data_IF_120039361621
#
_entry.id   IF_120039361621
#
_cell.length_a   1.000
_cell.length_b   1.000
_cell.length_c   1.000
_cell.angle_alpha   90.00
_cell.angle_beta   90.00
_cell.angle_gamma   90.00
#
_symmetry.space_group_name_H-M   'P 1'
#
loop_
_entity.id
_entity.type
_entity.pdbx_description
1 polymer ?
#
# COMPACT_ATOMS: atom_id res chain seq x y z
N UNK A 1 48.89 -7.51 83.93
CA UNK A 1 48.33 -7.66 82.28
C UNK A 1 47.12 -7.84 82.76
N UNK A 2 46.26 -7.25 83.07
CA UNK A 2 44.51 -7.47 82.91
C UNK A 2 43.46 -6.14 81.69
N UNK A 3 43.55 -7.06 80.72
CA UNK A 3 43.12 -5.85 79.48
C UNK A 3 41.51 -6.83 79.72
N UNK A 4 40.66 -6.11 80.49
CA UNK A 4 39.42 -6.56 81.06
C UNK A 4 38.54 -7.12 80.26
N UNK A 5 38.02 -7.83 80.13
CA UNK A 5 36.90 -8.84 79.35
C UNK A 5 35.92 -7.50 78.83
N UNK A 6 35.80 -6.86 79.80
CA UNK A 6 34.54 -5.75 79.41
C UNK A 6 35.16 -5.16 77.75
N UNK A 7 36.45 -4.62 77.05
CA UNK A 7 37.17 -3.79 76.42
C UNK A 7 37.01 -4.78 75.49
N UNK A 8 37.40 -6.28 75.48
CA UNK A 8 37.05 -7.47 74.45
C UNK A 8 35.69 -7.48 74.00
N UNK A 9 34.70 -7.64 74.82
CA UNK A 9 32.92 -7.54 74.71
C UNK A 9 32.87 -6.44 73.63
N UNK A 10 33.37 -5.16 73.92
CA UNK A 10 32.87 -4.03 73.37
C UNK A 10 33.43 -3.68 71.77
N UNK A 11 34.60 -3.73 71.76
CA UNK A 11 34.91 -4.39 69.90
C UNK A 11 34.40 -5.66 69.53
N UNK A 12 33.63 -6.81 70.07
CA UNK A 12 33.47 -7.58 69.38
C UNK A 12 31.62 -7.09 68.96
N UNK A 13 31.48 -6.66 69.68
CA UNK A 13 29.45 -5.66 69.54
C UNK A 13 30.40 -4.50 68.24
N UNK A 14 31.46 -3.93 68.46
CA UNK A 14 31.69 -2.84 67.07
C UNK A 14 31.85 -3.18 65.95
N UNK A 15 32.31 -4.52 66.16
CA UNK A 15 32.72 -5.06 65.02
C UNK A 15 31.74 -5.91 64.25
N UNK A 16 30.57 -6.26 65.06
CA UNK A 16 29.19 -6.83 64.49
C UNK A 16 28.34 -5.79 64.12
N UNK A 17 28.17 -4.79 64.83
CA UNK A 17 27.63 -3.51 64.29
C UNK A 17 28.22 -3.09 62.55
N UNK A 18 29.41 -2.95 62.98
CA UNK A 18 30.04 -2.36 61.72
C UNK A 18 29.63 -3.78 60.26
N UNK A 19 29.50 -4.71 60.53
CA UNK A 19 29.43 -5.69 59.03
C UNK A 19 27.97 -5.55 58.95
N UNK A 20 26.89 -5.58 60.22
CA UNK A 20 25.79 -5.23 59.93
C UNK A 20 24.76 -4.33 59.41
N UNK A 21 26.42 -2.74 59.46
CA UNK A 21 25.76 -1.67 58.56
C UNK A 21 26.46 -1.85 57.29
N UNK A 22 27.71 -2.47 56.92
CA UNK A 22 28.13 -2.74 55.78
C UNK A 22 27.07 -3.64 54.53
N UNK A 23 26.47 -5.37 55.53
CA UNK A 23 25.43 -5.39 54.92
C UNK A 23 24.10 -4.83 54.47
N UNK A 24 23.20 -3.74 55.08
CA UNK A 24 22.74 -3.10 54.68
C UNK A 24 23.32 -2.26 53.72
N UNK A 25 24.21 -1.42 53.53
CA UNK A 25 24.52 -0.25 53.03
C UNK A 25 24.84 -1.14 51.11
N UNK A 26 25.14 -2.65 51.33
CA UNK A 26 25.21 -3.68 50.06
C UNK A 26 24.12 -4.06 50.08
N UNK A 27 23.40 -4.33 50.23
CA UNK A 27 21.92 -4.28 49.87
C UNK A 27 21.13 -3.50 49.13
N UNK A 28 21.29 -2.22 49.85
CA UNK A 28 20.59 -0.92 49.40
C UNK A 28 20.95 -0.57 47.96
N UNK A 29 22.89 -0.56 48.32
CA UNK A 29 23.08 -0.42 46.86
C UNK A 29 22.69 -1.77 45.85
N UNK A 30 23.06 -2.70 46.23
CA UNK A 30 22.35 -3.98 45.02
C UNK A 30 21.20 -3.68 44.91
N UNK A 31 20.02 -3.39 45.18
CA UNK A 31 18.47 -2.65 44.92
C UNK A 31 18.67 -1.74 44.49
N UNK A 32 19.65 -0.29 44.69
CA UNK A 32 19.35 1.09 43.50
C UNK A 32 19.87 0.46 42.05
N UNK A 33 20.93 -0.37 42.71
CA UNK A 33 21.48 -1.05 40.80
C UNK A 33 20.54 -1.42 40.03
N UNK A 34 19.87 -2.45 40.47
CA UNK A 34 18.89 -3.29 39.98
C UNK A 34 17.83 -2.31 39.64
N UNK A 35 17.03 -1.33 40.51
CA UNK A 35 16.06 -0.25 39.79
C UNK A 35 17.03 0.30 38.52
N UNK A 36 18.23 0.73 38.84
CA UNK A 36 18.53 1.93 37.64
C UNK A 36 18.59 0.86 36.27
N UNK A 37 19.08 -0.27 36.44
CA UNK A 37 19.45 -1.68 35.24
C UNK A 37 17.72 -1.58 34.80
N UNK A 38 17.04 -1.29 34.87
CA UNK A 38 15.57 -1.83 34.78
C UNK A 38 15.03 -0.41 33.84
N UNK A 39 15.37 1.05 33.81
CA UNK A 39 15.02 2.11 33.80
C UNK A 39 14.90 2.63 31.96
N UNK A 40 15.70 1.78 31.20
CA UNK A 40 16.25 2.66 29.91
C UNK A 40 15.36 1.39 29.04
N UNK A 41 14.80 0.63 28.82
CA UNK A 41 14.55 0.04 27.66
C UNK A 41 12.61 -0.07 27.28
N UNK A 42 11.98 0.34 27.91
CA UNK A 42 10.49 0.52 27.65
C UNK A 42 9.50 1.21 26.79
N UNK A 43 10.41 2.53 26.38
CA UNK A 43 9.31 3.90 25.79
C UNK A 43 9.90 3.97 24.24
N UNK A 44 11.03 3.35 23.53
CA UNK A 44 11.99 3.63 22.67
C UNK A 44 11.11 2.50 21.17
N UNK A 45 11.22 1.30 21.70
CA UNK A 45 10.50 0.10 20.98
C UNK A 45 9.08 0.12 19.88
N UNK A 46 8.36 1.00 20.58
CA UNK A 46 6.98 1.57 20.19
C UNK A 46 6.49 2.10 19.27
N UNK A 47 7.71 3.37 19.65
CA UNK A 47 7.40 4.72 18.95
C UNK A 47 8.53 4.60 17.18
N UNK A 48 9.52 3.24 17.41
CA UNK A 48 10.03 2.82 16.45
C UNK A 48 9.21 2.06 15.39
N UNK A 49 8.66 1.01 16.15
CA UNK A 49 7.63 0.20 15.67
C UNK A 49 6.56 0.77 14.81
N UNK A 50 5.86 1.50 15.34
CA UNK A 50 4.33 2.64 14.93
C UNK A 50 5.23 3.23 13.52
N UNK A 51 6.52 3.99 13.97
CA UNK A 51 6.76 4.46 12.54
C UNK A 51 7.50 3.49 10.97
N UNK A 52 7.76 2.44 11.28
CA UNK A 52 8.24 0.77 10.83
C UNK A 52 6.93 1.03 10.02
N UNK A 53 5.50 0.73 10.75
CA UNK A 53 4.67 0.37 10.20
C UNK A 53 3.59 1.35 9.71
N UNK A 54 3.95 2.67 9.70
CA UNK A 54 3.21 3.43 9.08
C UNK A 54 3.69 3.81 7.58
N UNK A 55 5.20 3.91 7.15
CA UNK A 55 6.28 3.68 6.28
C UNK A 55 5.98 2.73 5.67
N UNK A 56 5.22 1.40 6.21
CA UNK A 56 5.47 0.31 5.20
C UNK A 56 4.17 0.50 4.79
N UNK A 57 3.35 0.92 5.25
CA UNK A 57 1.08 1.33 4.82
C UNK A 57 1.71 2.17 3.97
N UNK A 58 2.46 3.47 3.81
CA UNK A 58 2.75 4.06 2.75
C UNK A 58 3.43 3.57 1.46
N UNK A 59 4.31 2.90 1.80
CA UNK A 59 5.21 2.07 0.69
C UNK A 59 4.27 1.43 -0.06
N UNK A 60 3.40 0.34 0.21
CA UNK A 60 2.66 -0.55 0.03
C UNK A 60 1.41 0.53 -0.69
N UNK A 61 0.77 1.71 -0.47
CA UNK A 61 -0.28 2.51 -1.29
C UNK A 61 0.32 2.87 -2.65
N UNK A 62 1.97 3.31 -2.08
CA UNK A 62 2.17 3.88 -3.46
C UNK A 62 2.76 3.12 -4.38
N UNK A 63 2.90 1.81 -3.93
CA UNK A 63 3.51 0.48 -4.77
C UNK A 63 1.88 0.51 -5.75
N UNK A 64 0.96 0.59 -5.28
CA UNK A 64 -0.33 0.19 -5.73
C UNK A 64 -0.59 1.11 -6.70
N UNK A 65 -0.50 2.11 -6.26
CA UNK A 65 -0.93 3.67 -7.03
C UNK A 65 -0.01 3.52 -8.46
N UNK A 66 1.50 3.32 -8.01
CA UNK A 66 2.23 3.10 -9.31
C UNK A 66 1.87 2.48 -10.24
N UNK A 67 1.04 1.00 -9.92
CA UNK A 67 0.65 -0.21 -10.68
C UNK A 67 -0.31 0.03 -11.59
N UNK A 68 -0.97 0.95 -10.86
CA UNK A 68 -2.44 1.84 -11.85
C UNK A 68 -1.92 2.90 -13.05
N UNK A 69 -1.31 3.27 -12.19
CA UNK A 69 -0.65 4.86 -13.13
C UNK A 69 0.22 3.99 -14.05
N UNK A 70 0.74 2.90 -14.06
CA UNK A 70 2.00 2.44 -15.27
C UNK A 70 0.97 1.51 -16.11
N UNK A 71 -0.07 0.91 -15.71
CA UNK A 71 -1.04 0.19 -16.49
C UNK A 71 -1.64 0.81 -17.44
N UNK A 72 -1.95 1.89 -16.86
CA UNK A 72 -2.81 3.24 -17.41
C UNK A 72 -1.89 4.28 -18.68
N UNK A 73 -0.05 4.20 -18.24
CA UNK A 73 0.58 4.50 -19.37
C UNK A 73 0.94 4.08 -20.21
N UNK A 74 0.96 2.47 -19.98
CA UNK A 74 1.29 1.93 -21.02
C UNK A 74 0.10 1.59 -22.03
N UNK A 75 -1.42 1.57 -21.98
CA UNK A 75 -2.44 1.59 -22.85
C UNK A 75 -2.19 2.82 -23.75
N UNK A 76 -1.90 4.12 -23.01
CA UNK A 76 -1.76 5.20 -23.97
C UNK A 76 -0.57 5.35 -24.74
N UNK A 77 0.41 5.11 -24.11
CA UNK A 77 1.22 4.07 -25.03
C UNK A 77 1.06 3.56 -26.53
N UNK A 78 0.52 2.73 -25.88
CA UNK A 78 0.00 1.42 -26.98
C UNK A 78 -1.15 2.09 -27.80
N UNK A 79 -1.57 3.08 -27.70
CA UNK A 79 -2.49 3.93 -28.83
C UNK A 79 -2.12 4.31 -29.70
N UNK A 80 -2.46 3.85 -30.76
CA UNK A 80 -2.78 4.49 -32.55
C UNK A 80 -1.66 4.20 -33.65
N UNK A 81 -0.71 2.93 -33.83
CA UNK A 81 -0.56 2.18 -35.49
C UNK A 81 -1.59 2.35 -35.99
N UNK A 82 -2.86 2.32 -35.68
CA UNK A 82 -4.03 2.54 -37.25
C UNK A 82 -3.49 2.57 -38.16
N UNK A 83 -3.60 2.18 -39.52
CA UNK A 83 -3.38 2.70 -40.67
C UNK A 83 -4.55 2.35 -41.39
N UNK A 84 -4.48 2.63 -43.12
CA UNK A 84 -5.82 2.38 -44.19
C UNK A 84 -5.33 1.13 -44.19
N UNK A 85 -4.73 0.08 -44.22
CA UNK A 85 -4.65 -1.33 -44.18
C UNK A 85 -4.77 -1.92 -42.84
N UNK A 86 -5.24 -1.20 -41.86
CA UNK A 86 -5.61 -2.17 -40.95
C UNK A 86 -6.40 -2.81 -41.08
N UNK A 87 -7.35 -3.75 -40.41
CA UNK A 87 -8.75 -4.39 -39.95
C UNK A 87 -9.35 -4.21 -39.80
N UNK A 88 -10.90 -4.07 -39.77
CA UNK A 88 -11.62 -3.88 -38.93
C UNK A 88 -11.40 -4.49 -37.44
N UNK A 89 -11.38 -5.68 -37.67
CA UNK A 89 -10.78 -6.18 -36.23
C UNK A 89 -9.34 -6.33 -35.54
N UNK A 90 -8.70 -5.32 -35.84
CA UNK A 90 -7.89 -5.05 -35.03
C UNK A 90 -7.98 -3.56 -34.22
N UNK A 91 -9.20 -2.56 -35.01
CA UNK A 91 -10.08 -1.45 -34.22
C UNK A 91 -11.18 -2.61 -33.09
N UNK A 92 -11.65 -3.51 -33.35
CA UNK A 92 -12.05 -4.13 -32.47
C UNK A 92 -11.02 -4.70 -31.05
N UNK A 93 -10.22 -5.35 -31.36
CA UNK A 93 -9.49 -5.32 -30.27
C UNK A 93 -8.50 -4.09 -29.71
N UNK A 94 -8.17 -3.09 -30.68
CA UNK A 94 -8.08 -1.92 -29.66
C UNK A 94 -9.02 -1.71 -28.84
N UNK A 95 -10.32 -1.64 -28.50
CA UNK A 95 -11.59 -1.19 -28.30
C UNK A 95 -11.26 -2.10 -26.48
N UNK A 96 -11.33 -3.75 -27.22
CA UNK A 96 -10.88 -4.37 -26.63
C UNK A 96 -10.44 -4.09 -25.02
N UNK A 97 -8.82 -4.13 -25.35
CA UNK A 97 -7.49 -3.50 -24.96
C UNK A 97 -8.21 -2.69 -23.78
N UNK A 98 -8.68 -1.66 -24.06
CA UNK A 98 -9.15 -0.06 -23.84
C UNK A 98 -10.14 -0.20 -22.65
N UNK A 99 -11.04 -1.73 -22.93
CA UNK A 99 -11.99 -2.20 -21.52
C UNK A 99 -11.30 -3.13 -20.85
N UNK A 100 -10.19 -3.32 -21.18
CA UNK A 100 -9.76 -4.49 -20.19
C UNK A 100 -8.39 -3.75 -19.27
N UNK A 101 -7.87 -2.46 -19.91
CA UNK A 101 -7.23 -1.83 -18.92
C UNK A 101 -8.25 -0.81 -17.99
N UNK A 102 -9.55 -0.19 -18.47
CA UNK A 102 -10.03 0.16 -17.55
C UNK A 102 -10.20 -0.43 -16.37
N UNK A 103 -10.79 -1.41 -16.99
CA UNK A 103 -11.49 -2.71 -15.76
C UNK A 103 -10.04 -2.64 -14.72
N UNK A 104 -8.92 -2.82 -15.27
CA UNK A 104 -7.47 -2.76 -14.21
C UNK A 104 -7.74 -2.10 -13.56
N UNK A 105 -7.55 -0.90 -14.21
CA UNK A 105 -7.16 0.69 -12.97
C UNK A 105 -8.74 0.56 -12.28
N UNK A 106 -9.82 0.45 -12.58
CA UNK A 106 -10.80 0.17 -12.05
C UNK A 106 -10.97 -0.98 -10.52
N UNK A 107 -10.26 -1.68 -10.53
CA UNK A 107 -10.04 -2.64 -10.05
C UNK A 107 -8.83 -2.12 -9.21
N UNK A 108 -7.83 -1.52 -9.12
CA UNK A 108 -6.37 -1.22 -8.70
C UNK A 108 -6.75 0.03 -7.94
N UNK A 109 -7.80 0.88 -8.27
CA UNK A 109 -8.31 1.85 -7.53
C UNK A 109 -8.89 1.34 -5.92
N UNK A 110 -9.71 0.12 -6.32
CA UNK A 110 -10.99 -0.19 -5.42
C UNK A 110 -9.91 -1.12 -4.27
N UNK A 111 -9.08 -1.86 -4.66
CA UNK A 111 -8.00 -2.33 -3.97
C UNK A 111 -6.95 -1.26 -3.49
N UNK A 112 -6.39 0.30 -3.47
CA UNK A 112 -6.16 1.38 -2.97
C UNK A 112 -7.11 1.78 -1.68
N UNK A 113 -8.26 1.51 -1.89
CA UNK A 113 -9.14 2.23 -1.27
C UNK A 113 -9.38 0.99 -0.19
N UNK A 114 -8.96 -0.16 -0.15
CA UNK A 114 -9.37 -1.23 0.71
C UNK A 114 -8.15 -1.14 1.90
N UNK A 115 -6.98 -1.43 1.07
CA UNK A 115 -5.92 -1.52 2.01
C UNK A 115 -5.59 -0.01 2.87
N UNK A 116 -5.69 0.85 2.30
CA UNK A 116 -6.12 2.38 2.91
C UNK A 116 -6.81 2.44 4.25
N UNK A 117 -8.00 1.34 4.34
CA UNK A 117 -9.05 1.41 5.47
C UNK A 117 -8.60 0.36 6.40
N UNK A 118 -8.04 -0.51 5.91
CA UNK A 118 -6.82 -1.45 7.02
C UNK A 118 -5.79 -0.77 7.67
N UNK A 119 -5.34 0.16 6.85
CA UNK A 119 -4.00 0.88 7.55
C UNK A 119 -4.75 2.17 8.46
N UNK A 120 -6.04 1.68 8.69
CA UNK A 120 -6.43 2.85 8.85
C UNK A 120 -5.68 4.62 8.83
N UNK A 121 -6.11 4.89 7.70
CA UNK A 121 -5.09 5.82 6.76
C UNK A 121 -6.72 7.07 7.02
N UNK A 122 -6.46 8.07 7.88
CA UNK A 122 -7.50 9.19 7.98
C UNK A 122 -8.20 9.22 6.57
N UNK A 123 -7.41 9.48 5.53
CA UNK A 123 -8.14 10.29 4.16
C UNK A 123 -8.87 8.63 3.76
N UNK A 124 -8.87 7.25 4.06
CA UNK A 124 -9.35 6.25 3.46
C UNK A 124 -10.80 6.66 2.70
N UNK A 125 -11.96 7.51 3.95
CA UNK A 125 -13.65 7.76 3.37
C UNK A 125 -13.31 8.91 2.60
N UNK A 126 -12.54 9.73 2.24
CA UNK A 126 -12.65 10.88 1.69
C UNK A 126 -12.12 10.65 0.05
N UNK A 127 -10.90 9.31 -0.09
CA UNK A 127 -10.36 8.39 -0.82
C UNK A 127 -11.53 7.60 -1.75
N UNK A 128 -12.23 7.43 -1.11
CA UNK A 128 -13.50 5.87 -1.07
C UNK A 128 -14.66 6.70 -1.98
N UNK A 129 -14.90 7.70 -1.55
CA UNK A 129 -15.61 8.61 -2.24
C UNK A 129 -15.72 9.31 -3.59
N UNK A 130 -14.11 10.01 -3.61
CA UNK A 130 -13.53 9.94 -5.31
C UNK A 130 -13.34 8.63 -5.96
N UNK A 131 -12.91 7.99 -5.50
CA UNK A 131 -12.48 6.70 -6.01
C UNK A 131 -14.08 6.39 -6.79
N UNK A 132 -15.03 6.18 -5.67
CA UNK A 132 -16.09 5.80 -5.81
C UNK A 132 -17.12 6.47 -7.77
N UNK A 133 -17.03 8.02 -6.97
CA UNK A 133 -17.48 8.91 -8.14
C UNK A 133 -17.01 8.39 -9.42
N UNK A 134 -15.43 8.19 -9.51
CA UNK A 134 -14.52 8.25 -10.87
C UNK A 134 -14.85 7.24 -11.20
N UNK A 135 -15.43 5.90 -10.46
CA UNK A 135 -15.43 4.45 -10.89
C UNK A 135 -16.69 4.52 -11.91
N UNK A 136 -18.06 5.38 -11.26
CA UNK A 136 -19.72 5.35 -11.69
C UNK A 136 -20.05 6.52 -12.49
N UNK A 137 -18.79 7.61 -12.31
CA UNK A 137 -19.42 8.38 -13.71
C UNK A 137 -18.40 8.73 -15.02
N UNK A 138 -17.09 7.97 -14.78
CA UNK A 138 -16.06 7.87 -15.77
C UNK A 138 -15.99 6.35 -16.66
N UNK A 139 -15.13 6.12 -15.45
CA UNK A 139 -14.80 4.27 -15.50
C UNK A 139 -15.36 3.22 -16.04
N UNK A 140 -16.57 3.13 -15.77
CA UNK A 140 -17.72 2.13 -15.88
C UNK A 140 -18.58 2.73 -17.48
N UNK A 141 -18.41 3.73 -17.82
CA UNK A 141 -18.86 4.50 -18.98
C UNK A 141 -17.84 4.26 -20.15
N UNK A 142 -16.42 4.21 -20.20
CA UNK A 142 -15.87 4.29 -21.04
C UNK A 142 -15.66 2.34 -20.97
N UNK A 143 -15.76 1.83 -19.96
CA UNK A 143 -15.56 0.38 -19.88
C UNK A 143 -17.01 -0.42 -20.85
N UNK A 144 -18.05 0.49 -20.61
CA UNK A 144 -19.25 0.17 -21.32
C UNK A 144 -18.99 0.51 -23.12
N UNK A 145 -18.38 1.77 -23.03
CA UNK A 145 -18.51 2.08 -24.23
C UNK A 145 -17.66 1.38 -25.16
N UNK A 146 -16.58 1.06 -24.73
CA UNK A 146 -15.29 0.57 -25.35
C UNK A 146 -16.02 -1.34 -25.65
N UNK A 147 -16.73 -1.76 -24.58
CA UNK A 147 -17.20 -3.25 -25.25
C UNK A 147 -18.20 -3.24 -25.87
N UNK A 148 -19.25 -2.35 -26.16
CA UNK A 148 -20.15 -1.82 -27.11
C UNK A 148 -19.53 -1.53 -28.37
N UNK A 149 -18.36 -0.66 -28.72
CA UNK A 149 -17.54 -0.36 -29.79
C UNK A 149 -16.88 -2.14 -30.21
N UNK A 150 -16.57 -2.47 -29.33
CA UNK A 150 -15.45 -3.63 -29.56
C UNK A 150 -16.41 -4.73 -30.37
N UNK A 151 -17.95 -4.90 -29.85
CA UNK A 151 -18.77 -6.33 -29.83
C UNK A 151 -19.53 -5.80 -31.07
N UNK A 152 -19.48 -4.57 -31.26
CA UNK A 152 -20.31 -4.15 -32.39
C UNK A 152 -19.20 -4.19 -33.90
N UNK A 153 -17.92 -3.62 -33.70
CA UNK A 153 -17.07 -4.09 -35.26
C UNK A 153 -16.82 -5.50 -34.65
N UNK A 154 -16.31 -6.55 -34.11
CA UNK A 154 -16.37 -7.99 -34.18
C UNK A 154 -15.26 -7.97 -34.68
N UNK A 155 -15.10 -9.39 -35.60
CA UNK A 155 -13.85 -9.99 -36.42
C UNK A 155 -14.22 -9.81 -37.45
N UNK A 156 -14.67 -8.72 -38.14
CA UNK A 156 -14.89 -8.20 -39.54
C UNK A 156 -13.26 -8.02 -40.10
N UNK A 157 -12.99 -8.46 -41.39
CA UNK A 157 -11.94 -8.73 -41.57
C UNK A 157 -11.16 -7.81 -42.50
N UNK A 158 -12.85 -6.98 -43.22
CA UNK A 158 -12.22 -5.95 -44.27
C UNK A 158 -11.07 -4.72 -43.61
N UNK A 159 -10.42 -4.02 -44.45
CA UNK A 159 -10.19 -2.96 -44.52
C UNK A 159 -10.61 -2.23 -43.99
N UNK A 160 -10.15 -1.06 -42.74
CA UNK A 160 -11.19 0.28 -42.42
C UNK A 160 -11.35 0.86 -43.55
N UNK A 161 -10.47 0.75 -44.50
CA UNK A 161 -10.56 1.96 -45.45
C UNK A 161 -11.43 1.29 -46.56
N UNK A 162 -11.86 0.60 -46.61
CA UNK A 162 -12.84 -0.62 -47.95
C UNK A 162 -14.16 0.27 -48.08
N UNK A 163 -13.60 0.65 -49.59
CA UNK A 163 -15.07 1.29 -50.49
C UNK A 163 -15.71 -0.29 -51.16
N UNK A 164 -16.64 -0.02 -50.43
CA UNK A 164 -17.52 -1.13 -51.26
C UNK A 164 -17.31 -0.97 -52.98
N UNK A 165 -17.15 -1.68 -54.15
CA UNK A 165 -17.19 -1.32 -55.02
C UNK A 165 -18.67 -0.83 -55.14
N UNK A 166 -19.50 -0.31 -56.31
CA UNK A 166 -20.55 -0.25 -56.51
C UNK A 166 -20.66 -1.22 -57.76
N UNK A 167 -20.56 -2.34 -57.74
CA UNK A 167 -21.66 -2.75 -59.26
C UNK A 167 -22.65 -2.19 -59.65
N UNK A 168 -22.12 -1.13 -60.62
CA UNK A 168 -22.88 -0.27 -61.19
C UNK A 168 -24.06 -0.67 -62.49
N UNK A 169 -25.09 -1.75 -61.66
CA UNK A 169 -25.98 -2.27 -62.17
C UNK A 169 -27.36 -1.70 -61.83
N UNK A 170 -27.63 -0.23 -61.31
CA UNK A 170 -28.85 0.69 -61.11
C UNK A 170 -29.14 0.77 -62.63
N UNK A 171 -30.18 -0.42 -63.01
CA UNK A 171 -31.07 -0.09 -64.28
C UNK A 171 -31.87 1.02 -64.15
N UNK A 172 -31.71 2.29 -65.11
CA UNK A 172 -32.46 3.76 -64.68
C UNK A 172 -34.02 3.00 -65.38
N UNK A 173 -34.77 3.10 -64.38
CA UNK A 173 -36.43 2.91 -64.00
C UNK A 173 -37.14 3.62 -64.94
N UNK A 174 -37.98 3.48 -66.11
CA UNK A 174 -38.45 4.09 -67.08
C UNK A 174 -39.64 4.40 -65.69
#
# INVERSE_FOLDING_TARGET
MKKGIKGEMINRVNRVNRVNRVNRVNRVMIMMMMVVVMGCNSGVVEAEQGKNKFLQSLVNVSNEFLNVFTSFGDMVGSVLGLSVESKKSDVGKYFKTVQSTVEGVKTGLNKIVVEMKEEKNPNAEATATVVKTLVESKLDKIIAGAKEASEAIGDASEPIGNVAGQNGGGTVGD
#
